data_IF_567302006103
#
_entry.id   IF_567302006103
#
_cell.length_a   1.000
_cell.length_b   1.000
_cell.length_c   1.000
_cell.angle_alpha   90.00
_cell.angle_beta   90.00
_cell.angle_gamma   90.00
#
_symmetry.space_group_name_H-M   'P 1'
#
loop_
_entity.id
_entity.type
_entity.pdbx_description
1 polymer ?
#
# COMPACT_ATOMS: atom_id res chain seq x y z
N UNK A 1 -9.60 -17.88 -2.40
CA UNK A 1 -7.58 -18.39 -2.04
C UNK A 1 -7.14 -18.97 -3.11
N UNK A 2 -6.01 -18.41 -3.58
CA UNK A 2 -4.85 -19.30 -4.25
C UNK A 2 -4.10 -20.18 -2.95
N UNK A 3 -3.26 -20.61 -3.64
CA UNK A 3 -2.18 -21.89 -3.45
C UNK A 3 -0.79 -21.63 -2.70
N UNK A 4 -1.16 -19.91 -2.07
CA UNK A 4 -0.08 -19.42 -2.23
C UNK A 4 -1.10 -18.49 -0.29
N UNK A 5 -1.88 -18.56 -0.48
CA UNK A 5 -3.13 -18.31 0.62
C UNK A 5 -3.43 -16.59 0.88
N UNK A 6 -3.24 -16.44 -0.69
CA UNK A 6 -3.78 -14.78 -0.82
C UNK A 6 -5.25 -14.73 -1.47
N UNK A 7 -5.50 -13.69 -1.31
CA UNK A 7 -7.40 -13.65 -2.14
C UNK A 7 -6.93 -13.64 -3.55
N UNK A 8 -7.90 -14.30 -4.61
CA UNK A 8 -8.01 -14.18 -5.55
C UNK A 8 -9.82 -13.36 -6.00
N UNK A 9 -10.50 -13.66 -5.27
CA UNK A 9 -11.34 -12.39 -5.48
C UNK A 9 -12.46 -12.19 -3.89
N UNK A 10 -12.51 -11.09 -3.69
CA UNK A 10 -14.13 -10.59 -2.80
C UNK A 10 -14.88 -10.51 -3.32
N UNK A 11 -16.18 -11.04 -2.47
CA UNK A 11 -17.02 -10.73 -2.97
C UNK A 11 -18.12 -10.48 -1.40
N UNK A 12 -19.03 -9.25 -2.17
CA UNK A 12 -20.27 -8.85 -1.21
C UNK A 12 -22.07 -9.36 -1.68
N UNK A 13 -22.29 -10.72 -0.56
CA UNK A 13 -23.87 -10.64 -1.07
C UNK A 13 -23.98 -11.46 -2.84
N UNK A 14 -23.05 -12.20 -2.60
CA UNK A 14 -22.35 -13.07 -3.80
C UNK A 14 -21.82 -12.61 -5.25
N UNK A 15 -22.24 -10.91 -5.24
CA UNK A 15 -21.79 -9.90 -6.45
C UNK A 15 -19.88 -9.88 -5.92
N UNK A 16 -19.20 -9.94 -6.90
CA UNK A 16 -17.83 -9.95 -7.18
C UNK A 16 -17.24 -8.09 -7.27
N UNK A 17 -16.44 -7.66 -5.70
CA UNK A 17 -16.16 -6.90 -5.48
C UNK A 17 -14.99 -6.42 -6.20
N UNK A 18 -14.12 -7.45 -6.00
CA UNK A 18 -12.76 -7.81 -6.72
C UNK A 18 -12.02 -8.87 -6.96
N UNK A 19 -11.17 -9.02 -8.03
CA UNK A 19 -10.40 -9.92 -8.81
C UNK A 19 -9.01 -9.40 -8.30
N UNK A 20 -7.87 -10.28 -8.14
CA UNK A 20 -6.55 -10.28 -7.61
C UNK A 20 -5.98 -11.18 -8.07
N UNK A 21 -4.45 -10.74 -8.72
CA UNK A 21 -4.05 -11.20 -9.75
C UNK A 21 -2.15 -10.90 -9.08
N UNK A 22 -1.34 -11.62 -9.29
CA UNK A 22 0.07 -11.82 -8.83
C UNK A 22 0.73 -12.47 -9.70
N UNK A 23 2.01 -11.42 -9.41
CA UNK A 23 3.30 -11.95 -10.15
C UNK A 23 4.47 -12.67 -8.83
N UNK A 24 5.35 -13.66 -8.84
CA UNK A 24 5.89 -13.89 -7.82
C UNK A 24 5.51 -13.74 -6.55
N UNK A 25 3.97 -13.42 -5.93
CA UNK A 25 3.76 -13.15 -4.83
C UNK A 25 3.47 -11.87 -4.40
N UNK A 26 3.73 -11.44 -5.46
CA UNK A 26 3.41 -9.51 -5.56
C UNK A 26 2.15 -9.09 -5.93
N UNK A 27 1.34 -8.20 -5.14
CA UNK A 27 0.06 -8.17 -6.44
C UNK A 27 0.54 -7.12 -7.45
N UNK A 28 -0.08 -8.10 -8.71
CA UNK A 28 0.41 -7.48 -9.76
C UNK A 28 -0.81 -6.76 -10.28
N UNK A 29 -2.04 -7.19 -10.04
CA UNK A 29 -3.41 -6.67 -10.84
C UNK A 29 -5.00 -6.82 -10.43
N UNK A 30 -5.43 -5.56 -9.33
CA UNK A 30 -6.56 -5.58 -9.10
C UNK A 30 -7.60 -5.23 -9.95
N UNK A 31 -9.04 -5.76 -10.37
CA UNK A 31 -9.66 -5.71 -10.53
C UNK A 31 -11.42 -5.08 -10.07
N UNK A 32 -12.06 -4.00 -10.23
CA UNK A 32 -13.06 -3.79 -9.76
C UNK A 32 -14.10 -2.81 -10.27
N UNK A 33 -15.24 -2.60 -10.22
CA UNK A 33 -16.72 -2.33 -10.65
C UNK A 33 -15.32 -0.84 -11.50
N UNK A 34 -15.71 -0.24 -12.34
CA UNK A 34 -15.20 0.92 -12.76
C UNK A 34 -13.66 1.19 -13.07
N UNK A 35 -13.26 0.00 -12.85
CA UNK A 35 -11.17 0.04 -13.03
C UNK A 35 -10.90 -0.78 -12.61
N UNK A 36 -9.45 -0.66 -13.04
CA UNK A 36 -8.51 -1.98 -12.14
C UNK A 36 -7.14 -0.52 -11.37
N UNK A 37 -6.40 -1.40 -10.74
CA UNK A 37 -5.18 -1.38 -10.59
C UNK A 37 -4.49 -1.87 -10.95
N UNK A 38 -3.10 -1.66 -11.19
CA UNK A 38 -2.22 -2.12 -12.19
C UNK A 38 -1.13 -2.17 -10.94
N UNK A 39 -0.09 -2.93 -10.71
CA UNK A 39 1.18 -2.77 -9.38
C UNK A 39 2.29 -3.19 -10.51
N UNK A 40 3.53 -2.59 -10.35
CA UNK A 40 5.14 -2.62 -10.48
C UNK A 40 6.06 -2.72 -9.36
N UNK A 41 6.54 -3.68 -9.65
CA UNK A 41 7.67 -4.21 -8.51
C UNK A 41 9.01 -4.24 -8.78
N UNK A 42 9.76 -3.48 -8.24
CA UNK A 42 11.84 -3.40 -8.08
C UNK A 42 11.83 -3.80 -6.79
N UNK A 43 12.68 -4.55 -7.50
CA UNK A 43 14.09 -4.97 -5.86
C UNK A 43 13.22 -5.26 -4.86
N UNK A 44 11.48 -5.79 -4.96
CA UNK A 44 10.85 -6.16 -3.88
C UNK A 44 10.06 -4.82 -2.85
N UNK A 45 10.17 -3.90 -3.99
CA UNK A 45 9.21 -2.62 -3.59
C UNK A 45 8.32 -2.58 -4.64
N UNK A 46 7.17 -1.52 -4.11
CA UNK A 46 6.06 -1.43 -5.07
C UNK A 46 6.55 0.09 -5.78
N UNK A 47 7.19 0.37 -6.83
CA UNK A 47 7.47 1.63 -7.05
C UNK A 47 6.49 2.62 -7.77
N UNK A 48 5.40 1.56 -8.66
CA UNK A 48 4.47 2.50 -9.48
C UNK A 48 3.07 1.85 -9.09
N UNK A 49 1.82 2.37 -8.96
CA UNK A 49 0.69 1.98 -8.79
C UNK A 49 0.05 2.72 -9.93
N UNK A 50 -0.86 2.36 -10.76
CA UNK A 50 -1.26 2.43 -11.98
C UNK A 50 -3.02 2.26 -11.66
N UNK A 51 -3.63 3.72 -11.63
CA UNK A 51 -5.30 3.63 -11.62
C UNK A 51 -5.76 3.87 -13.00
N UNK A 52 -7.06 2.94 -13.53
CA UNK A 52 -7.31 3.49 -14.79
C UNK A 52 -9.20 3.50 -14.89
N UNK A 53 -9.48 4.00 -13.79
CA UNK A 53 -10.73 4.26 -13.48
C UNK A 53 -10.74 5.85 -14.28
N UNK A 54 -12.53 6.30 -14.16
CA UNK A 54 -12.83 7.16 -14.21
C UNK A 54 -11.60 8.54 -13.62
N UNK A 55 -11.20 8.28 -13.02
CA UNK A 55 -10.12 9.44 -11.82
C UNK A 55 -8.80 8.65 -12.27
N UNK A 56 -7.93 8.70 -13.53
CA UNK A 56 -7.13 7.84 -13.17
C UNK A 56 -5.80 8.47 -12.49
N UNK A 57 -5.01 7.67 -12.27
CA UNK A 57 -3.95 8.14 -11.45
C UNK A 57 -2.53 7.09 -11.41
N UNK A 58 -1.33 8.04 -11.72
CA UNK A 58 0.16 7.00 -11.39
C UNK A 58 0.42 7.86 -10.17
N UNK A 59 0.61 6.45 -9.41
CA UNK A 59 1.37 6.62 -7.89
C UNK A 59 3.08 6.15 -7.62
N UNK A 60 3.99 7.30 -7.91
CA UNK A 60 5.27 6.95 -8.03
C UNK A 60 5.23 6.57 -6.65
N UNK A 61 6.60 5.73 -6.34
CA UNK A 61 6.72 5.10 -4.88
C UNK A 61 8.06 5.59 -4.70
N UNK A 62 9.03 5.99 -3.85
CA UNK A 62 10.30 5.64 -3.44
C UNK A 62 10.87 5.43 -2.09
N UNK A 63 11.32 4.67 -1.85
CA UNK A 63 11.41 3.93 -0.48
C UNK A 63 13.21 4.82 0.33
N UNK A 64 12.97 4.28 1.19
CA UNK A 64 14.20 4.24 2.33
C UNK A 64 15.09 3.35 2.08
N UNK A 65 16.68 3.27 2.49
CA UNK A 65 17.24 1.95 2.93
C UNK A 65 16.80 1.05 4.20
N UNK A 66 15.93 2.12 4.84
CA UNK A 66 15.50 1.13 6.37
C UNK A 66 14.53 -0.30 5.57
N UNK A 67 14.62 -1.39 6.53
CA UNK A 67 14.03 -2.61 6.08
C UNK A 67 12.52 -2.19 7.09
N UNK A 68 11.63 -3.14 6.03
CA UNK A 68 10.20 -2.82 6.43
C UNK A 68 9.78 -4.07 7.02
N UNK A 69 10.23 -4.36 8.90
CA UNK A 69 10.18 -5.27 9.51
C UNK A 69 8.41 -5.44 10.14
N UNK A 70 8.05 -4.25 9.76
CA UNK A 70 6.68 -4.09 10.81
C UNK A 70 5.81 -4.45 9.61
N UNK A 71 6.11 -4.41 7.90
CA UNK A 71 4.77 -4.88 6.92
C UNK A 71 4.12 -3.40 6.68
N UNK A 72 4.47 -2.10 7.16
CA UNK A 72 3.68 -1.24 7.43
C UNK A 72 3.68 -0.75 5.10
N UNK A 73 2.93 -0.93 4.70
CA UNK A 73 2.44 -0.22 4.00
C UNK A 73 1.27 1.27 3.99
N UNK A 74 1.51 2.25 3.53
CA UNK A 74 0.31 3.26 3.44
C UNK A 74 -0.08 3.63 2.28
N UNK A 75 -0.15 3.14 1.30
CA UNK A 75 -0.35 3.74 0.06
C UNK A 75 -1.46 2.60 -0.88
N UNK A 76 -1.45 1.33 -0.28
CA UNK A 76 -2.28 0.31 -0.25
C UNK A 76 -3.45 0.67 0.09
N UNK A 77 -3.54 1.34 1.37
CA UNK A 77 -4.93 0.90 1.80
C UNK A 77 -5.86 2.52 2.09
N UNK A 78 -5.29 4.02 1.37
CA UNK A 78 -5.25 5.31 1.82
C UNK A 78 -6.28 5.64 0.75
N UNK A 79 -6.35 4.85 -1.06
CA UNK A 79 -7.26 5.05 -1.56
C UNK A 79 -7.63 4.28 -2.62
N UNK A 80 -7.26 3.14 -2.22
CA UNK A 80 -7.49 1.97 -3.65
C UNK A 80 -7.37 0.36 -3.92
N UNK A 81 -7.02 -0.16 -2.59
CA UNK A 81 -6.73 -1.62 -2.60
C UNK A 81 -8.06 -2.50 -2.91
N UNK A 82 -9.08 -1.72 -2.77
CA UNK A 82 -10.66 -2.18 -2.29
C UNK A 82 -11.71 -1.08 -2.71
N UNK A 83 -13.27 -0.76 -3.36
CA UNK A 83 -13.91 -0.06 -3.55
C UNK A 83 -14.77 -1.18 -2.42
N UNK A 84 -14.42 -1.32 -1.19
CA UNK A 84 -15.31 -1.80 0.29
C UNK A 84 -14.73 -0.83 1.28
N UNK A 85 -15.64 -0.87 2.02
CA UNK A 85 -15.89 -0.20 3.88
C UNK A 85 -14.76 -0.61 4.23
N UNK A 86 -13.18 -0.26 4.83
CA UNK A 86 -12.49 -1.33 5.40
C UNK A 86 -11.95 -1.85 5.19
N UNK A 87 -10.74 -1.73 4.00
CA UNK A 87 -10.14 -2.41 3.35
C UNK A 87 -8.66 -2.70 3.92
N UNK A 88 -8.78 -2.38 5.32
CA UNK A 88 -7.03 -2.04 5.87
C UNK A 88 -6.59 -3.26 6.36
N UNK A 89 -7.89 -4.11 6.94
CA UNK A 89 -7.50 -5.01 7.80
C UNK A 89 -6.84 -6.73 7.36
N UNK A 90 -7.12 -6.31 5.30
CA UNK A 90 -6.87 -7.08 4.80
C UNK A 90 -5.37 -7.44 4.06
N UNK A 91 -4.75 -6.34 3.83
CA UNK A 91 -3.11 -6.14 3.89
C UNK A 91 -2.58 -6.07 5.38
N UNK A 92 -3.02 -5.50 6.72
CA UNK A 92 -2.45 -6.28 7.65
C UNK A 92 -2.62 -7.50 7.87
N UNK A 93 -3.77 -8.18 7.81
CA UNK A 93 -3.50 -9.97 7.50
C UNK A 93 -2.81 -10.75 6.35
N UNK A 94 -1.50 -9.57 5.57
CA UNK A 94 -0.94 -10.18 4.60
C UNK A 94 -1.71 -10.91 3.87
N UNK A 95 -2.99 -10.88 3.45
CA UNK A 95 -3.84 -11.90 2.41
C UNK A 95 -3.58 -10.79 1.33
N UNK A 96 -3.38 -9.64 0.73
CA UNK A 96 -2.93 -9.20 -0.62
C UNK A 96 -1.09 -9.33 -1.10
N UNK A 97 -0.99 -10.67 -0.49
CA UNK A 97 0.51 -11.09 -1.12
C UNK A 97 1.80 -10.22 -0.37
N UNK A 98 2.67 -10.20 -0.70
CA UNK A 98 4.17 -9.81 -0.15
C UNK A 98 4.05 -8.58 0.28
N UNK A 99 4.81 -7.69 1.06
CA UNK A 99 4.62 -6.09 1.49
C UNK A 99 6.12 -5.79 0.64
N UNK A 100 6.44 -4.30 0.34
CA UNK A 100 7.58 -4.02 0.27
C UNK A 100 8.25 -4.33 1.40
N UNK A 101 10.10 -4.64 0.70
CA UNK A 101 10.58 -4.79 1.41
C UNK A 101 11.44 -3.76 2.40
N UNK A 102 11.27 -1.88 2.26
CA UNK A 102 11.76 -0.78 2.54
C UNK A 102 10.68 -0.26 3.12
N UNK A 103 11.23 0.63 3.86
CA UNK A 103 10.19 1.18 4.57
C UNK A 103 9.86 2.67 3.26
N UNK A 104 8.48 2.72 2.74
CA UNK A 104 8.14 3.76 1.56
C UNK A 104 8.87 5.59 2.30
N UNK A 105 9.30 6.12 1.17
CA UNK A 105 9.95 7.51 1.79
C UNK A 105 9.05 8.44 1.29
N UNK A 106 8.82 8.27 -0.02
CA UNK A 106 7.70 9.03 -0.87
C UNK A 106 6.53 8.63 -1.50
N UNK A 107 5.46 8.95 -1.52
CA UNK A 107 4.90 8.76 -2.84
C UNK A 107 3.78 9.69 -3.49
N UNK A 108 4.31 9.67 -5.07
CA UNK A 108 3.56 10.92 -5.55
C UNK A 108 2.82 10.58 -6.63
N UNK A 109 1.88 11.65 -6.70
CA UNK A 109 0.60 11.28 -7.46
C UNK A 109 0.18 12.79 -7.79
N UNK A 110 -1.20 12.83 -8.68
CA UNK A 110 -1.66 13.89 -8.97
C UNK A 110 -1.49 15.31 -8.13
N UNK A 111 -2.21 14.94 -6.93
CA UNK A 111 -2.66 15.72 -5.95
C UNK A 111 -1.27 16.32 -5.14
N UNK A 112 0.01 15.72 -5.30
CA UNK A 112 1.48 16.08 -5.25
C UNK A 112 2.17 14.77 -4.61
N UNK A 113 3.36 15.32 -3.35
CA UNK A 113 3.95 14.29 -3.12
C UNK A 113 3.52 14.40 -1.30
N UNK A 114 3.55 12.89 -0.98
CA UNK A 114 3.39 12.59 0.22
C UNK A 114 4.56 11.56 0.97
N UNK A 115 5.04 12.69 1.68
CA UNK A 115 6.33 12.09 2.43
C UNK A 115 6.37 11.47 3.87
N UNK A 116 7.26 10.50 4.30
CA UNK A 116 7.43 9.95 5.11
C UNK A 116 8.75 9.86 6.07
N UNK A 117 8.66 10.19 7.15
CA UNK A 117 9.86 10.08 7.72
C UNK A 117 9.84 9.13 8.70
N UNK A 118 10.94 7.98 9.91
CA UNK A 118 10.92 7.77 10.48
C UNK A 118 12.13 7.43 11.92
N UNK A 119 11.85 7.47 13.01
CA UNK A 119 12.60 6.73 14.41
C UNK A 119 12.57 5.39 14.66
N UNK A 120 13.79 4.73 14.40
CA UNK A 120 12.93 2.97 14.63
C UNK A 120 14.21 2.65 16.28
N UNK A 121 13.58 1.96 16.75
CA UNK A 121 14.54 1.63 18.09
C UNK A 121 15.91 0.61 17.86
N UNK A 122 16.23 0.41 18.44
CA UNK A 122 17.92 -0.64 18.49
C UNK A 122 17.73 -1.74 17.55
N UNK A 123 16.61 -2.20 16.81
CA UNK A 123 16.47 -3.43 16.68
C UNK A 123 15.64 -2.96 15.62
N UNK A 124 15.58 -1.80 14.91
CA UNK A 124 15.60 -1.58 13.50
C UNK A 124 13.95 -1.99 13.23
N UNK A 125 13.27 -1.62 14.80
CA UNK A 125 11.34 -1.21 14.11
C UNK A 125 11.14 -0.18 14.38
N UNK A 126 10.28 0.51 13.35
CA UNK A 126 9.62 1.84 13.70
C UNK A 126 9.50 2.64 14.95
N UNK A 127 9.61 3.29 15.79
CA UNK A 127 9.10 3.95 16.44
C UNK A 127 8.18 5.01 16.17
N UNK A 128 8.54 5.92 15.86
CA UNK A 128 8.05 7.02 15.40
C UNK A 128 7.94 7.06 13.71
N UNK A 129 6.86 7.50 13.33
CA UNK A 129 6.59 7.74 11.76
C UNK A 129 5.78 9.00 11.87
N UNK A 130 6.26 10.11 10.33
CA UNK A 130 6.31 11.28 10.18
C UNK A 130 5.44 11.39 8.89
N UNK A 131 4.25 11.56 8.60
CA UNK A 131 3.59 11.86 7.35
C UNK A 131 3.47 13.19 7.32
N UNK A 132 4.21 14.15 5.95
CA UNK A 132 3.68 15.25 5.54
C UNK A 132 3.56 15.03 3.86
N UNK A 133 2.61 16.55 3.66
CA UNK A 133 2.62 16.53 2.24
C UNK A 133 2.86 18.06 1.35
N UNK A 134 2.66 17.92 0.31
CA UNK A 134 3.34 18.80 -0.61
C UNK A 134 2.64 18.78 -1.72
N UNK A 135 1.76 19.91 -2.08
CA UNK A 135 1.84 21.24 -1.42
C UNK A 135 1.00 20.95 -0.14
N UNK A 136 1.40 21.65 0.79
CA UNK A 136 0.76 21.29 2.18
C UNK A 136 -0.82 21.38 2.19
N UNK A 137 -2.00 20.86 2.62
CA UNK A 137 -3.32 20.76 2.60
C UNK A 137 -3.82 20.84 4.41
N UNK A 138 -2.74 19.88 4.64
CA UNK A 138 -3.01 19.73 6.41
C UNK A 138 -1.56 19.60 7.22
N UNK A 139 -1.26 20.15 8.19
CA UNK A 139 -0.10 19.87 9.33
C UNK A 139 0.49 18.15 8.90
N UNK A 140 1.39 17.98 9.45
CA UNK A 140 1.98 16.82 9.10
C UNK A 140 1.76 15.62 10.08
N UNK A 141 1.62 14.85 9.86
CA UNK A 141 1.05 14.39 11.45
C UNK A 141 1.93 13.04 11.40
N UNK A 142 1.93 12.67 12.98
CA UNK A 142 2.98 11.80 13.69
C UNK A 142 1.88 10.72 14.43
N UNK A 143 2.74 9.91 14.35
CA UNK A 143 2.29 8.29 14.76
C UNK A 143 3.76 7.63 15.46
N UNK A 144 3.30 7.42 17.18
CA UNK A 144 4.46 6.93 17.97
C UNK A 144 3.47 5.40 18.14
N UNK A 145 4.68 4.10 18.01
CA UNK A 145 4.65 3.15 17.91
C UNK A 145 5.33 2.47 19.00
N UNK A 146 4.83 2.13 19.89
CA UNK A 146 5.17 0.84 21.51
C UNK A 146 4.96 -0.53 20.93
N UNK A 147 6.03 -1.18 21.29
CA UNK A 147 6.21 -2.52 20.99
C UNK A 147 6.12 -2.93 22.39
N UNK A 148 5.45 -4.11 22.79
CA UNK A 148 5.59 -4.74 24.11
C UNK A 148 6.15 -5.49 24.08
#
# INVERSE_FOLDING_TARGET
MNANGYIESLKEDGDVLGTYTYDNGYLSKLLFDGGNLQCTWSNGDLVLERRTNDDPMDVNNEYTSQANKTNIDFFAFTWGYLHVDDPEFLGVCGLLGKKSNHLIKTATGNDGIISYSYESNSDGYPTKITRSQTPAHNPATTYQITYS
#
